data_IF_576475380508
#
_entry.id   IF_576475380508
#
_cell.length_a   1.000
_cell.length_b   1.000
_cell.length_c   1.000
_cell.angle_alpha   90.00
_cell.angle_beta   90.00
_cell.angle_gamma   90.00
#
_symmetry.space_group_name_H-M   'P 1'
#
loop_
_entity.id
_entity.type
_entity.pdbx_description
1 polymer ?
#
# COMPACT_ATOMS: atom_id res chain seq x y z
N UNK A 1 -14.79 -14.43 0.86
CA UNK A 1 -14.35 -13.27 -0.52
C UNK A 1 -13.07 -13.21 -0.03
N UNK A 2 -11.98 -13.69 -1.06
CA UNK A 2 -10.61 -13.32 -0.60
C UNK A 2 -10.69 -12.23 -1.50
N UNK A 3 -10.11 -11.00 -0.03
CA UNK A 3 -9.46 -9.82 -0.47
C UNK A 3 -8.19 -10.02 -0.27
N UNK A 4 -7.37 -9.30 -1.57
CA UNK A 4 -6.12 -8.94 -1.68
C UNK A 4 -5.25 -8.04 -0.67
N UNK A 5 -4.30 -8.09 0.01
CA UNK A 5 -3.61 -7.35 0.97
C UNK A 5 -2.78 -7.19 0.30
N UNK A 6 -2.27 -6.05 0.00
CA UNK A 6 -1.40 -5.15 -0.30
C UNK A 6 -0.23 -4.43 0.83
N UNK A 7 0.82 -4.18 0.81
CA UNK A 7 1.40 -3.77 2.08
C UNK A 7 2.35 -2.32 1.24
N UNK A 8 2.43 -1.12 1.20
CA UNK A 8 2.97 -0.75 0.45
C UNK A 8 3.89 0.14 1.86
N UNK A 9 5.33 0.08 1.70
CA UNK A 9 6.19 0.79 2.62
C UNK A 9 6.96 2.00 1.84
N UNK A 10 7.20 3.44 2.49
CA UNK A 10 8.11 4.17 1.74
C UNK A 10 9.58 3.61 2.17
N UNK A 11 10.10 4.23 0.72
CA UNK A 11 11.84 3.93 1.15
C UNK A 11 12.35 5.15 1.71
N UNK A 12 11.87 6.20 1.44
CA UNK A 12 12.67 7.53 2.80
C UNK A 12 11.64 8.60 2.57
N UNK A 13 11.75 9.30 3.29
CA UNK A 13 11.00 10.73 3.77
C UNK A 13 9.81 10.24 3.88
N UNK A 14 8.87 9.42 3.71
CA UNK A 14 7.71 9.66 3.92
C UNK A 14 7.85 8.96 5.46
N UNK A 15 6.62 10.17 6.20
CA UNK A 15 5.97 9.45 7.44
C UNK A 15 4.50 9.39 7.01
N UNK A 16 4.32 8.05 7.29
CA UNK A 16 2.55 7.66 7.04
C UNK A 16 1.85 8.51 8.01
N UNK A 17 2.64 8.62 9.22
CA UNK A 17 1.34 9.16 10.30
C UNK A 17 1.50 10.99 9.98
N UNK A 18 2.66 11.66 9.13
CA UNK A 18 2.32 13.07 8.95
C UNK A 18 1.24 13.32 7.92
N UNK A 19 0.20 12.15 7.12
CA UNK A 19 -0.69 12.47 6.49
C UNK A 19 -1.96 11.72 6.38
N UNK A 20 -3.28 12.45 6.64
CA UNK A 20 -4.63 11.92 6.74
C UNK A 20 -4.25 10.78 5.73
N UNK A 21 -5.16 10.03 6.37
CA UNK A 21 -5.93 8.55 6.02
C UNK A 21 -6.50 8.34 4.28
N UNK A 22 -7.65 9.69 4.49
CA UNK A 22 -7.66 9.65 2.99
C UNK A 22 -7.03 10.40 2.02
N UNK A 23 -5.87 11.13 1.99
CA UNK A 23 -4.68 11.19 1.27
C UNK A 23 -3.88 10.33 0.64
N UNK A 24 -3.74 9.62 1.33
CA UNK A 24 -2.63 8.22 1.69
C UNK A 24 -3.67 7.21 0.63
N UNK A 25 -4.31 7.45 1.21
CA UNK A 25 -6.15 6.49 -0.11
C UNK A 25 -5.80 7.26 -0.93
N UNK A 26 -6.37 8.41 -1.27
CA UNK A 26 -6.40 8.77 -3.20
C UNK A 26 -5.47 8.77 -3.47
N UNK A 27 -4.36 8.89 -3.14
CA UNK A 27 -2.50 8.72 -3.79
C UNK A 27 -2.67 7.31 -4.28
N UNK A 28 -2.95 6.34 -3.77
CA UNK A 28 -2.65 5.08 -3.81
C UNK A 28 -4.03 4.48 -5.26
N UNK A 29 -5.11 5.56 -5.21
CA UNK A 29 -6.02 5.12 -5.50
C UNK A 29 -5.78 5.59 -7.21
N UNK A 30 -5.02 6.94 -7.34
CA UNK A 30 -4.62 7.74 -8.25
C UNK A 30 -3.45 6.87 -8.75
N UNK A 31 -2.28 6.13 -8.17
CA UNK A 31 -1.24 5.27 -8.34
C UNK A 31 -2.03 3.81 -9.61
N UNK A 32 -3.13 3.36 -8.95
CA UNK A 32 -3.90 2.37 -9.65
C UNK A 32 -4.95 2.77 -10.58
N UNK A 33 -5.42 4.13 -11.20
CA UNK A 33 -6.27 4.20 -11.98
C UNK A 33 -7.70 3.74 -11.46
N UNK A 34 -8.09 3.76 -10.48
CA UNK A 34 -8.88 3.10 -9.57
C UNK A 34 -10.22 4.72 -8.73
N UNK A 35 -11.30 4.20 -8.91
CA UNK A 35 -12.59 5.62 -8.43
C UNK A 35 -12.21 5.33 -6.48
N UNK A 36 -11.48 6.21 -5.84
CA UNK A 36 -11.87 6.12 -4.80
C UNK A 36 -13.51 6.06 -4.29
N UNK A 37 -14.17 4.83 -3.28
CA UNK A 37 -15.55 4.75 -3.31
C UNK A 37 -15.38 4.19 -1.77
N UNK A 38 -16.88 4.09 -1.11
CA UNK A 38 -16.88 4.08 0.23
C UNK A 38 -18.25 2.84 0.41
N UNK A 39 -18.03 1.71 -0.23
CA UNK A 39 -19.28 0.69 0.12
C UNK A 39 -18.78 -0.95 -0.49
N UNK A 40 -18.25 -1.76 0.02
CA UNK A 40 -18.20 -3.11 -0.40
C UNK A 40 -17.70 -3.07 -1.93
N UNK A 41 -16.61 -3.92 -2.28
CA UNK A 41 -16.25 -3.92 -3.55
C UNK A 41 -14.51 -2.86 -3.95
N UNK A 42 -14.24 -2.68 -2.50
CA UNK A 42 -13.43 -1.04 -2.71
C UNK A 42 -11.86 -1.85 -2.35
N UNK A 43 -10.88 -0.45 -2.74
CA UNK A 43 -9.45 -0.95 -2.08
C UNK A 43 -9.68 0.17 -1.28
N UNK A 44 -9.39 -0.78 0.34
CA UNK A 44 -9.80 0.19 1.22
C UNK A 44 -8.41 0.53 2.03
N UNK A 45 -8.07 1.34 2.61
CA UNK A 45 -7.17 2.04 3.13
C UNK A 45 -6.37 2.19 3.97
N UNK A 46 -5.41 1.19 5.08
CA UNK A 46 -5.29 1.53 6.14
C UNK A 46 -3.31 1.74 6.68
N UNK A 47 -3.22 2.76 6.92
CA UNK A 47 -2.31 3.40 7.57
C UNK A 47 -2.07 2.74 8.76
N UNK A 48 -0.94 2.45 8.97
CA UNK A 48 0.17 1.84 10.14
C UNK A 48 1.28 2.65 10.78
N UNK A 49 0.92 3.84 11.53
CA UNK A 49 1.78 4.91 11.67
C UNK A 49 2.91 4.26 12.54
N UNK A 50 2.46 3.61 13.39
CA UNK A 50 3.99 2.92 13.89
C UNK A 50 4.91 1.92 13.38
N UNK A 51 4.48 1.95 12.16
CA UNK A 51 5.48 0.56 11.18
C UNK A 51 5.73 1.63 9.88
N UNK A 52 4.81 2.83 9.87
CA UNK A 52 5.44 3.35 9.01
C UNK A 52 5.23 2.47 7.50
N UNK A 53 3.90 2.28 7.76
CA UNK A 53 3.29 1.30 6.37
C UNK A 53 1.71 1.33 6.04
N UNK A 54 1.54 1.72 4.94
CA UNK A 54 0.41 1.36 4.48
C UNK A 54 -0.17 0.48 3.91
N UNK A 55 -1.66 -0.03 4.41
CA UNK A 55 -1.82 -1.77 4.22
C UNK A 55 -3.12 -1.21 2.97
N UNK A 56 -3.35 -1.98 2.25
CA UNK A 56 -4.08 -1.61 1.23
C UNK A 56 -5.43 -3.35 0.79
N UNK A 57 -6.59 -3.23 1.30
CA UNK A 57 -7.08 -4.34 1.21
C UNK A 57 -8.17 -4.23 0.05
N UNK A 58 -8.21 -5.08 -1.40
CA UNK A 58 -9.02 -4.77 -2.57
C UNK A 58 -9.59 -6.40 -2.87
N UNK A 59 -10.74 -6.44 -3.13
CA UNK A 59 -11.39 -7.59 -3.84
C UNK A 59 -11.02 -7.88 -5.43
N UNK A 60 -10.03 -7.27 -5.94
CA UNK A 60 -9.79 -7.20 -7.38
C UNK A 60 -8.17 -7.21 -6.93
N UNK A 61 -8.02 -8.47 -8.34
CA UNK A 61 -6.64 -8.93 -8.48
C UNK A 61 -5.82 -8.04 -9.18
N UNK A 62 -6.74 -7.35 -10.57
CA UNK A 62 -5.68 -6.83 -10.37
C UNK A 62 -5.48 -5.24 -10.40
N UNK A 63 -6.44 -4.86 -9.31
CA UNK A 63 -6.15 -3.67 -8.59
C UNK A 63 -4.89 -3.95 -7.55
N UNK A 64 -4.80 -5.12 -6.88
CA UNK A 64 -3.67 -5.38 -6.30
C UNK A 64 -2.37 -5.57 -6.87
N UNK A 65 -2.38 -6.57 -7.96
CA UNK A 65 -1.04 -5.79 -8.95
C UNK A 65 -0.71 -4.67 -9.36
N UNK A 66 -1.61 -3.54 -9.22
CA UNK A 66 -1.23 -2.26 -10.25
C UNK A 66 -0.82 -1.70 -8.55
N UNK A 67 -1.29 -2.19 -7.61
CA UNK A 67 -0.66 -1.39 -6.22
C UNK A 67 0.48 -1.97 -5.68
N UNK A 68 1.07 -3.17 -6.40
CA UNK A 68 1.86 -4.14 -5.99
C UNK A 68 3.24 -3.73 -6.78
N UNK A 69 2.70 -2.77 -8.16
CA UNK A 69 3.62 -2.94 -9.28
C UNK A 69 3.89 -0.80 -9.28
N UNK A 70 3.66 0.00 -7.65
CA UNK A 70 3.56 1.17 -7.83
C UNK A 70 4.49 1.33 -7.26
N UNK A 71 5.94 2.11 -7.15
CA UNK A 71 7.04 2.43 -7.09
C UNK A 71 6.74 3.69 -6.29
N UNK A 72 5.95 4.63 -6.91
CA UNK A 72 5.68 6.02 -6.00
C UNK A 72 4.51 6.20 -5.59
N UNK A 73 4.49 7.23 -5.06
CA UNK A 73 3.06 8.33 -4.05
C UNK A 73 3.47 9.53 -4.58
N UNK A 74 2.51 10.24 -4.90
CA UNK A 74 2.17 11.48 -4.97
C UNK A 74 1.05 12.10 -3.92
N UNK A 75 1.72 12.51 -3.17
CA UNK A 75 1.16 13.22 -1.76
C UNK A 75 1.77 15.31 -2.07
N UNK A 76 0.35 16.18 -2.45
CA UNK A 76 0.62 17.15 -2.40
C UNK A 76 1.27 17.05 -3.68
N UNK A 77 2.45 18.09 -3.64
CA UNK A 77 3.41 18.58 -4.85
C UNK A 77 4.75 17.63 -5.03
N UNK A 78 4.87 16.68 -3.78
CA UNK A 78 5.79 15.73 -3.38
C UNK A 78 5.56 14.36 -3.71
N UNK A 79 6.69 13.87 -4.47
CA UNK A 79 6.41 12.23 -4.99
C UNK A 79 7.47 11.74 -3.84
N UNK A 80 7.47 10.20 -3.37
CA UNK A 80 7.80 9.87 -2.49
C UNK A 80 8.13 8.17 -3.13
N UNK A 81 8.95 8.34 -2.92
CA UNK A 81 9.68 6.31 -3.24
C UNK A 81 9.09 5.25 -2.29
N UNK A 82 8.12 4.44 -2.97
CA UNK A 82 7.88 3.50 -1.88
C UNK A 82 8.14 2.34 -2.74
N UNK A 83 7.59 0.50 -1.90
CA UNK A 83 7.59 -0.15 -2.38
C UNK A 83 6.82 -1.01 -1.95
N UNK A 84 5.86 -1.78 -2.62
CA UNK A 84 4.60 -2.54 -2.66
C UNK A 84 4.91 -4.02 -2.65
N UNK A 85 4.10 -4.38 -1.77
CA UNK A 85 3.59 -6.47 -1.85
C UNK A 85 2.50 -6.71 -1.86
N UNK A 86 2.48 -7.77 -2.18
CA UNK A 86 0.97 -8.78 -1.50
C UNK A 86 1.15 -9.27 -0.53
N UNK A 87 0.46 -9.45 0.91
CA UNK A 87 0.49 -10.11 2.08
C UNK A 87 -0.39 -11.58 1.58
N UNK A 88 0.19 -12.42 2.11
CA UNK A 88 -0.26 -13.64 1.73
C UNK A 88 -1.56 -14.05 2.51
N UNK A 89 -2.28 -14.10 1.94
CA UNK A 89 -3.64 -14.32 2.77
C UNK A 89 -3.57 -15.59 3.20
N UNK A 90 -3.82 -16.10 4.54
CA UNK A 90 -3.82 -17.36 5.42
C UNK A 90 -4.02 -18.43 4.52
N UNK A 91 -3.90 -18.77 3.78
CA UNK A 91 -4.82 -20.53 2.82
C UNK A 91 -3.59 -20.57 1.58
N UNK A 92 -3.05 -19.08 1.37
CA UNK A 92 -2.46 -19.28 -0.14
C UNK A 92 -0.84 -18.63 0.07
N UNK A 93 0.17 -19.94 -0.19
CA UNK A 93 1.39 -20.32 -0.07
C UNK A 93 1.97 -19.61 -1.15
N UNK A 94 2.14 -18.39 -2.04
CA UNK A 94 2.88 -18.11 -3.43
C UNK A 94 3.35 -16.48 -3.43
N UNK A 95 4.88 -16.65 -2.84
CA UNK A 95 5.55 -15.61 -3.62
C UNK A 95 5.56 -13.72 -3.08
N UNK A 96 6.73 -14.15 -1.77
CA UNK A 96 7.50 -12.96 -1.59
C UNK A 96 7.01 -12.22 -0.83
N UNK A 97 7.56 -11.96 0.86
CA UNK A 97 7.81 -11.27 1.77
C UNK A 97 9.28 -12.06 2.06
N UNK A 98 10.40 -11.95 1.34
CA UNK A 98 11.67 -12.31 1.82
C UNK A 98 12.71 -10.93 1.83
N UNK A 99 13.20 -10.51 2.41
CA UNK A 99 13.99 -9.47 3.06
C UNK A 99 13.23 -8.35 2.91
N UNK A 100 12.53 -7.91 4.35
CA UNK A 100 12.59 -6.44 4.50
C UNK A 100 14.05 -6.38 5.73
N UNK A 101 15.37 -6.34 5.04
CA UNK A 101 16.71 -6.09 6.05
C UNK A 101 16.05 -4.91 7.33
N UNK A 102 15.35 -5.34 8.45
CA UNK A 102 15.43 -3.95 9.12
C UNK A 102 16.77 -2.98 8.65
N UNK A 103 16.81 -2.05 8.34
CA UNK A 103 18.29 -1.01 8.15
C UNK A 103 18.62 -0.86 9.54
N UNK A 104 19.56 -1.45 10.21
CA UNK A 104 19.94 -0.88 11.58
C UNK A 104 20.62 0.16 11.39
N UNK A 105 20.09 1.06 12.48
CA UNK A 105 20.63 2.51 12.49
C UNK A 105 22.05 2.36 13.29
N UNK A 106 23.20 3.10 12.49
CA UNK A 106 24.53 3.34 12.88
C UNK A 106 24.65 3.82 14.38
#
# INVERSE_FOLDING_TARGET
MNDYNVITRPRSGLRVEAWPARKLAHSLHQATGTPPSTSYGQVITFPQPLQNLITTCTPSEVCADALRKSTTLHLGDTTYDVTACLKNTPGTSRRVIQFIDPETPA
#
